data_IF_233603581117
#
_entry.id   IF_233603581117
#
_cell.length_a   1.000
_cell.length_b   1.000
_cell.length_c   1.000
_cell.angle_alpha   90.00
_cell.angle_beta   90.00
_cell.angle_gamma   90.00
#
_symmetry.space_group_name_H-M   'P 1'
#
loop_
_entity.id
_entity.type
_entity.pdbx_description
1 polymer ?
#
# COMPACT_ATOMS: atom_id res chain seq x y z
N UNK A 1 -23.22 -16.48 -15.69
CA UNK A 1 -21.92 -15.30 -15.84
C UNK A 1 -21.29 -15.73 -14.43
N UNK A 2 -20.14 -16.65 -14.41
CA UNK A 2 -19.45 -16.99 -13.17
C UNK A 2 -18.48 -15.49 -12.65
N UNK A 3 -19.17 -15.59 -11.19
CA UNK A 3 -18.79 -14.60 -10.30
C UNK A 3 -17.81 -15.11 -10.07
N UNK A 4 -16.29 -14.33 -10.20
CA UNK A 4 -14.75 -14.96 -9.39
C UNK A 4 -14.69 -14.25 -8.17
N UNK A 5 -14.17 -15.26 -7.37
CA UNK A 5 -14.22 -15.31 -5.68
C UNK A 5 -12.89 -13.67 -6.03
N UNK A 6 -12.42 -13.21 -4.40
CA UNK A 6 -11.62 -12.14 -4.25
C UNK A 6 -10.59 -13.32 -3.85
N UNK A 7 -10.64 -14.62 -3.37
CA UNK A 7 -9.47 -15.47 -3.61
C UNK A 7 -9.04 -16.21 -4.70
N UNK A 8 -10.13 -16.24 -5.51
CA UNK A 8 -9.63 -16.90 -7.06
C UNK A 8 -8.76 -15.82 -8.21
N UNK A 9 -9.39 -14.52 -7.51
CA UNK A 9 -9.00 -12.90 -8.24
C UNK A 9 -7.30 -13.04 -7.53
N UNK A 10 -7.35 -13.30 -6.42
CA UNK A 10 -6.01 -13.27 -5.92
C UNK A 10 -4.68 -13.80 -6.31
N UNK A 11 -5.25 -15.63 -6.46
CA UNK A 11 -4.61 -16.44 -7.09
C UNK A 11 -3.80 -16.21 -8.17
N UNK A 12 -5.53 -15.76 -9.28
CA UNK A 12 -4.89 -15.85 -10.49
C UNK A 12 -3.96 -14.41 -10.83
N UNK A 13 -3.66 -13.55 -9.83
CA UNK A 13 -3.01 -12.36 -10.12
C UNK A 13 -1.53 -12.55 -9.42
N UNK A 14 -1.35 -13.84 -8.29
CA UNK A 14 -0.01 -14.17 -7.75
C UNK A 14 0.40 -15.13 -9.29
N UNK A 15 -0.18 -15.85 -9.83
CA UNK A 15 -0.12 -16.79 -10.68
C UNK A 15 0.93 -16.24 -11.94
N UNK A 16 0.00 -15.24 -12.65
CA UNK A 16 0.34 -14.46 -13.09
C UNK A 16 1.73 -13.54 -13.38
N UNK A 17 1.84 -12.94 -11.88
CA UNK A 17 3.15 -12.32 -11.53
C UNK A 17 4.11 -13.20 -11.59
N UNK A 18 4.37 -14.41 -10.99
CA UNK A 18 5.07 -15.61 -11.52
C UNK A 18 5.49 -16.00 -12.49
N UNK A 19 4.52 -15.86 -13.23
CA UNK A 19 4.78 -16.57 -15.31
C UNK A 19 5.33 -15.01 -15.46
N UNK A 20 5.48 -13.86 -15.51
CA UNK A 20 6.37 -12.74 -16.25
C UNK A 20 7.26 -12.85 -15.63
N UNK A 21 7.77 -12.87 -14.14
CA UNK A 21 9.37 -12.95 -13.83
C UNK A 21 9.69 -14.23 -14.18
N UNK A 22 9.25 -15.45 -14.61
CA UNK A 22 9.76 -16.20 -14.85
C UNK A 22 10.24 -17.00 -16.59
N UNK A 23 9.08 -15.67 -17.25
CA UNK A 23 9.38 -15.72 -18.96
C UNK A 23 10.57 -15.52 -19.49
N UNK A 24 10.75 -15.94 -20.35
CA UNK A 24 12.33 -15.27 -21.23
C UNK A 24 12.17 -13.97 -21.75
N UNK A 25 13.18 -13.51 -22.02
CA UNK A 25 13.70 -12.19 -22.48
C UNK A 25 12.97 -11.54 -23.85
N UNK A 26 12.13 -11.93 -24.04
CA UNK A 26 11.24 -11.47 -26.04
C UNK A 26 11.29 -9.72 -25.86
N UNK A 27 11.27 -8.97 -25.25
CA UNK A 27 10.95 -7.50 -25.50
C UNK A 27 12.51 -6.93 -24.59
N UNK A 28 12.53 -5.42 -25.18
CA UNK A 28 13.64 -4.86 -24.27
C UNK A 28 13.08 -4.14 -23.09
N UNK A 29 11.80 -4.73 -23.29
CA UNK A 29 10.46 -3.81 -21.81
C UNK A 29 10.86 -5.04 -20.51
N UNK A 30 11.14 -6.37 -21.38
CA UNK A 30 11.01 -7.60 -20.23
C UNK A 30 11.56 -7.24 -18.94
N UNK A 31 12.66 -6.55 -18.99
CA UNK A 31 12.92 -6.23 -16.82
C UNK A 31 12.26 -5.65 -16.54
N UNK A 32 11.79 -4.55 -16.76
CA UNK A 32 10.78 -3.45 -16.48
C UNK A 32 9.19 -4.40 -15.82
N UNK A 33 8.75 -5.34 -16.73
CA UNK A 33 7.77 -6.29 -16.42
C UNK A 33 8.07 -6.83 -15.52
N UNK A 34 9.35 -7.61 -15.71
CA UNK A 34 9.66 -8.28 -14.22
C UNK A 34 9.31 -7.54 -12.57
N UNK A 35 9.73 -6.33 -13.23
CA UNK A 35 9.88 -5.68 -11.79
C UNK A 35 8.73 -5.17 -11.34
N UNK A 36 7.71 -4.41 -12.47
CA UNK A 36 6.32 -4.43 -11.89
C UNK A 36 5.54 -5.80 -11.29
N UNK A 37 6.34 -6.88 -12.20
CA UNK A 37 5.69 -8.06 -11.58
C UNK A 37 6.01 -8.65 -10.07
N UNK A 38 7.50 -8.15 -9.69
CA UNK A 38 7.90 -8.50 -8.20
C UNK A 38 7.58 -7.19 -7.53
N UNK A 39 7.18 -6.20 -7.66
CA UNK A 39 6.85 -5.46 -6.90
C UNK A 39 4.87 -5.71 -6.60
N UNK A 40 4.35 -6.10 -7.37
CA UNK A 40 3.07 -6.76 -7.10
C UNK A 40 2.73 -8.01 -6.48
N UNK A 41 3.56 -8.72 -6.91
CA UNK A 41 3.38 -10.16 -6.28
C UNK A 41 3.99 -9.97 -5.02
N UNK A 42 4.76 -8.90 -4.23
CA UNK A 42 5.06 -8.55 -2.89
C UNK A 42 3.88 -7.57 -2.02
N UNK A 43 3.41 -7.27 -3.24
CA UNK A 43 2.06 -6.47 -2.30
C UNK A 43 0.88 -7.39 -1.86
N UNK A 44 0.80 -8.72 -2.95
CA UNK A 44 0.09 -9.11 -2.90
C UNK A 44 0.38 -10.55 -1.76
N UNK A 45 1.38 -10.26 -1.36
CA UNK A 45 1.76 -11.34 -0.43
C UNK A 45 2.08 -10.99 0.77
N UNK A 46 1.97 -9.98 0.90
CA UNK A 46 2.44 -8.74 1.87
C UNK A 46 1.11 -9.33 2.68
N UNK A 47 1.28 -9.79 3.82
CA UNK A 47 0.88 -10.07 5.18
C UNK A 47 0.11 -8.28 5.29
N UNK A 48 -0.82 -8.51 5.36
CA UNK A 48 -1.35 -6.63 6.09
C UNK A 48 -0.83 -6.77 7.38
N UNK A 49 0.38 -5.48 7.29
CA UNK A 49 0.81 -5.11 8.45
C UNK A 49 -0.19 -4.51 9.65
N UNK A 50 -0.84 -5.65 10.49
CA UNK A 50 -1.28 -5.07 11.38
C UNK A 50 0.01 -4.54 12.46
N UNK A 51 0.11 -3.49 12.49
CA UNK A 51 0.78 -2.69 13.38
C UNK A 51 -1.11 -2.93 14.04
N UNK A 52 -0.85 -3.61 15.24
CA UNK A 52 -1.64 -4.10 16.20
C UNK A 52 -1.49 -2.56 17.19
N UNK A 53 -2.86 -2.00 16.85
CA UNK A 53 -2.93 -0.82 17.33
C UNK A 53 -2.47 -1.25 19.19
N UNK A 54 -2.18 -1.40 19.43
CA UNK A 54 -1.28 -2.34 21.50
C UNK A 54 -0.41 -1.62 20.91
N UNK A 55 0.61 -1.66 20.23
CA UNK A 55 2.02 -1.50 19.95
C UNK A 55 2.33 0.19 19.28
N UNK A 56 1.70 0.56 18.64
CA UNK A 56 1.19 2.46 18.11
C UNK A 56 0.93 2.92 19.27
N UNK A 57 1.87 4.24 19.33
CA UNK A 57 1.44 5.44 20.39
C UNK A 57 -0.20 5.72 19.92
N UNK A 58 -1.29 5.83 20.56
CA UNK A 58 -2.02 6.55 19.89
C UNK A 58 -2.28 7.96 19.38
N UNK A 59 -2.92 8.20 18.07
CA UNK A 59 -2.53 9.52 17.73
C UNK A 59 -3.63 10.38 18.14
N UNK A 60 -4.99 10.12 18.37
CA UNK A 60 -5.55 11.00 19.04
C UNK A 60 -6.84 9.63 19.84
N UNK A 61 -7.80 10.67 20.72
CA UNK A 61 -8.64 9.56 20.95
C UNK A 61 -9.89 10.39 20.69
N UNK A 62 -10.95 9.55 21.12
CA UNK A 62 -12.45 10.25 20.44
C UNK A 62 -13.68 9.46 21.91
N UNK A 63 -14.67 9.23 22.13
CA UNK A 63 -15.49 8.83 22.48
C UNK A 63 -16.41 7.80 21.98
N UNK A 64 -16.93 7.04 21.99
CA UNK A 64 -17.95 5.76 21.42
C UNK A 64 -19.13 6.78 20.43
N UNK A 65 -19.68 7.71 21.05
CA UNK A 65 -20.84 8.37 20.01
C UNK A 65 -19.94 8.79 18.72
N UNK A 66 -18.99 9.97 18.77
CA UNK A 66 -18.18 10.03 18.03
C UNK A 66 -17.54 9.00 17.06
N UNK A 67 -16.94 8.03 17.51
CA UNK A 67 -16.45 6.84 16.56
C UNK A 67 -17.68 6.50 15.68
N UNK A 68 -18.85 6.66 16.20
CA UNK A 68 -19.64 5.76 15.03
C UNK A 68 -19.80 7.38 13.96
N UNK A 69 -19.47 8.23 13.87
CA UNK A 69 -20.03 9.61 13.37
C UNK A 69 -18.71 9.50 12.65
N UNK A 70 -17.50 9.09 12.95
CA UNK A 70 -16.21 9.28 12.28
C UNK A 70 -16.41 7.89 11.13
N UNK A 71 -17.07 6.73 11.61
CA UNK A 71 -17.32 5.71 10.84
C UNK A 71 -18.32 6.03 9.84
N UNK A 72 -19.21 6.96 9.86
CA UNK A 72 -20.26 7.41 9.12
C UNK A 72 -19.69 8.40 8.27
N UNK A 73 -18.38 8.97 8.00
CA UNK A 73 -17.91 9.75 7.53
C UNK A 73 -18.37 11.26 7.64
N UNK A 74 -18.81 11.39 8.77
CA UNK A 74 -18.82 12.65 9.22
C UNK A 74 -18.00 14.06 9.77
N UNK A 75 -18.37 15.30 9.28
CA UNK A 75 -17.06 15.99 9.06
C UNK A 75 -16.87 16.63 11.11
N UNK A 76 -17.94 16.72 11.87
CA UNK A 76 -18.14 17.20 12.62
C UNK A 76 -17.82 16.36 14.38
N UNK A 77 -16.75 14.99 14.14
CA UNK A 77 -16.81 14.19 14.80
C UNK A 77 -15.65 14.93 15.72
N UNK A 78 -15.89 14.61 17.26
CA UNK A 78 -14.83 15.20 18.42
C UNK A 78 -13.93 14.60 18.29
N UNK A 79 -12.43 14.98 17.94
CA UNK A 79 -10.95 14.00 18.74
C UNK A 79 -10.41 14.93 19.59
N UNK A 80 -9.67 14.40 20.50
CA UNK A 80 -8.66 15.20 21.07
C UNK A 80 -7.30 14.38 21.43
N UNK A 81 -6.36 15.03 21.89
CA UNK A 81 -5.28 14.89 21.95
C UNK A 81 -4.95 13.75 23.45
N UNK A 82 -3.42 13.71 23.96
CA UNK A 82 -3.53 12.58 25.10
C UNK A 82 -3.35 13.31 25.97
N UNK A 83 -3.40 14.88 26.35
CA UNK A 83 -3.44 15.51 27.33
C UNK A 83 -4.29 15.79 28.07
N UNK A 84 -5.70 15.65 27.24
CA UNK A 84 -7.45 15.51 27.79
C UNK A 84 -8.23 14.27 27.41
N UNK A 85 -7.11 13.08 27.53
CA UNK A 85 -7.45 11.70 27.74
C UNK A 85 -8.29 11.26 29.28
N UNK A 86 -9.60 11.02 28.61
CA UNK A 86 -10.19 10.03 30.24
C UNK A 86 -10.13 8.55 29.82
N UNK A 87 -10.58 7.76 31.14
CA UNK A 87 -11.08 6.88 31.39
C UNK A 87 -12.49 6.37 30.25
N UNK A 88 -12.02 5.66 29.84
CA UNK A 88 -13.06 5.46 28.64
C UNK A 88 -13.08 5.46 27.37
N UNK A 89 -12.26 6.68 27.07
CA UNK A 89 -11.56 7.31 25.32
C UNK A 89 -11.38 5.91 24.76
N UNK A 90 -11.62 6.13 23.30
CA UNK A 90 -11.65 5.02 22.43
C UNK A 90 -10.18 5.45 21.63
N UNK A 91 -8.72 4.80 21.58
CA UNK A 91 -7.40 5.40 21.19
C UNK A 91 -7.86 5.23 19.53
N UNK A 92 -7.66 6.11 18.34
CA UNK A 92 -7.20 5.90 17.23
C UNK A 92 -6.06 5.91 16.48
N UNK A 93 -5.93 5.14 16.26
CA UNK A 93 -4.25 4.69 15.44
C UNK A 93 -4.04 5.44 13.70
N UNK A 94 -3.09 5.51 13.30
CA UNK A 94 -2.54 5.66 11.80
C UNK A 94 -2.95 4.47 11.29
N UNK A 95 -3.73 4.38 10.29
CA UNK A 95 -3.42 3.45 9.38
C UNK A 95 -2.08 3.12 8.70
N UNK A 96 -1.85 2.03 8.64
CA UNK A 96 -0.33 2.19 7.97
C UNK A 96 -0.76 2.37 6.28
N UNK A 97 0.10 3.51 6.45
CA UNK A 97 0.38 3.83 5.10
C UNK A 97 1.54 2.83 4.22
N UNK A 98 1.24 2.58 2.80
CA UNK A 98 1.83 1.92 2.24
C UNK A 98 3.39 2.25 2.11
N UNK A 99 4.06 1.79 2.13
CA UNK A 99 5.41 1.88 2.22
C UNK A 99 5.92 2.95 0.98
N UNK A 100 6.25 3.91 1.49
CA UNK A 100 6.84 5.09 -0.02
C UNK A 100 7.68 4.41 -0.54
N UNK A 101 7.17 4.17 -2.33
CA UNK A 101 7.68 3.77 -3.37
C UNK A 101 9.17 4.23 -3.57
N UNK A 102 10.09 4.47 -2.52
CA UNK A 102 11.13 5.33 -3.30
C UNK A 102 11.92 4.33 -4.76
N UNK A 103 11.76 5.29 -5.44
CA UNK A 103 12.34 5.09 -6.29
C UNK A 103 13.79 4.83 -6.49
N UNK A 104 14.45 3.64 -6.35
CA UNK A 104 15.72 3.16 -6.53
C UNK A 104 16.69 4.55 -7.59
N UNK A 105 17.94 4.86 -6.92
CA UNK A 105 17.97 5.99 -7.16
C UNK A 105 18.29 5.62 -8.31
N UNK A 106 17.55 6.75 -9.90
CA UNK A 106 18.29 6.38 -11.19
C UNK A 106 19.37 6.23 -11.46
N UNK A 107 19.87 5.18 -11.81
CA UNK A 107 21.53 5.11 -12.25
C UNK A 107 21.87 6.06 -12.99
N UNK A 108 23.00 7.03 -12.46
CA UNK A 108 23.33 8.07 -13.18
C UNK A 108 24.01 8.17 -14.66
N UNK A 109 23.92 7.25 -15.01
CA UNK A 109 23.51 6.88 -16.47
C UNK A 109 22.63 6.40 -17.11
N UNK A 110 21.23 6.69 -16.94
CA UNK A 110 19.98 6.74 -17.43
C UNK A 110 19.34 7.70 -18.09
N UNK A 111 19.74 8.72 -17.30
CA UNK A 111 19.37 10.08 -17.69
C UNK A 111 20.14 10.93 -18.62
N UNK A 112 21.29 10.12 -19.12
CA UNK A 112 21.87 10.38 -20.13
C UNK A 112 21.22 10.23 -21.26
N UNK A 113 20.89 8.39 -21.15
CA UNK A 113 20.54 7.50 -22.28
C UNK A 113 18.77 8.39 -23.00
N UNK A 114 18.14 8.65 -21.73
CA UNK A 114 17.20 9.21 -22.39
C UNK A 114 16.95 10.53 -22.92
N UNK A 115 18.01 11.44 -22.82
CA UNK A 115 18.13 12.64 -23.48
C UNK A 115 18.83 12.27 -24.81
N UNK A 116 19.16 11.59 -24.84
CA UNK A 116 20.33 11.48 -26.67
C UNK A 116 18.80 10.38 -27.27
N UNK A 117 17.87 9.68 -26.63
CA UNK A 117 16.65 9.14 -27.48
C UNK A 117 15.89 10.15 -27.83
N UNK A 118 15.90 11.41 -27.10
CA UNK A 118 14.78 12.33 -27.65
C UNK A 118 15.42 13.65 -28.82
N UNK A 119 16.65 13.33 -28.85
CA UNK A 119 17.58 14.14 -29.70
C UNK A 119 17.90 14.17 -31.16
N UNK A 120 17.03 13.03 -31.68
CA UNK A 120 16.54 13.09 -33.24
C UNK A 120 14.91 12.97 -33.30
#
# INVERSE_FOLDING_TARGET
>A
MTTITREQQKQILIDTANHVISRDNTSPYSENLRELARIALAQLIAEPVERDGADADPVVFTDERNLHHIARGRETSLIWGKQNQEVGDIPLYRHAQPAPVVPEEIPKGLAGQIVSLLAH
#
